data_IF_574535235712
#
_entry.id   IF_574535235712
#
_cell.length_a   1.000
_cell.length_b   1.000
_cell.length_c   1.000
_cell.angle_alpha   90.00
_cell.angle_beta   90.00
_cell.angle_gamma   90.00
#
_symmetry.space_group_name_H-M   'P 1'
#
loop_
_entity.id
_entity.type
_entity.pdbx_description
1 polymer ?
#
# COMPACT_ATOMS: atom_id res chain seq x y z
N UNK A 1 16.01 9.43 3.71
CA UNK A 1 14.94 9.46 4.47
C UNK A 1 14.05 8.38 4.55
N UNK A 2 14.36 7.11 4.96
CA UNK A 2 14.06 5.83 4.93
C UNK A 2 13.39 5.44 6.41
N UNK A 3 11.94 5.33 6.38
CA UNK A 3 11.06 4.96 7.85
C UNK A 3 11.34 3.98 8.17
N UNK A 4 11.37 4.07 9.57
CA UNK A 4 11.91 2.63 10.33
C UNK A 4 11.12 0.90 10.00
N UNK A 5 9.48 1.63 9.48
CA UNK A 5 9.22 0.37 8.96
C UNK A 5 10.04 -0.27 7.42
N UNK A 6 10.27 0.95 7.14
CA UNK A 6 11.08 0.49 5.69
C UNK A 6 12.37 -0.36 5.51
N UNK A 7 12.79 -0.12 7.05
CA UNK A 7 13.72 -1.22 7.43
C UNK A 7 13.68 -2.36 7.87
N UNK A 8 12.74 -2.58 8.35
CA UNK A 8 11.61 -4.14 8.86
C UNK A 8 11.37 -4.84 8.32
N UNK A 9 10.46 -4.23 6.72
CA UNK A 9 10.08 -5.16 5.38
C UNK A 9 11.16 -5.26 4.88
N UNK A 10 12.15 -4.45 4.55
CA UNK A 10 13.19 -4.57 3.87
C UNK A 10 14.07 -5.25 3.99
N UNK A 11 14.43 -5.82 5.22
CA UNK A 11 14.44 -7.27 6.28
C UNK A 11 14.36 -8.44 6.10
N UNK A 12 13.03 -8.17 6.06
CA UNK A 12 12.04 -9.68 6.11
C UNK A 12 11.93 -9.91 4.71
N UNK A 13 12.07 -8.99 3.44
CA UNK A 13 12.37 -9.23 1.76
C UNK A 13 13.75 -9.71 1.93
N UNK A 14 14.22 -8.85 2.03
CA UNK A 14 15.54 -9.14 2.18
C UNK A 14 15.99 -10.89 2.57
N UNK A 15 15.69 -10.67 4.28
CA UNK A 15 16.10 -12.46 4.49
C UNK A 15 15.26 -13.37 3.98
N UNK A 16 13.99 -13.05 2.85
CA UNK A 16 13.37 -14.03 2.40
C UNK A 16 14.14 -14.20 1.24
N UNK A 17 14.91 -13.22 0.73
CA UNK A 17 15.65 -13.53 -0.71
C UNK A 17 16.65 -13.66 -0.20
N UNK A 18 17.26 -13.42 0.57
CA UNK A 18 18.77 -13.89 1.00
C UNK A 18 19.07 -15.30 1.25
N UNK A 19 18.03 -15.96 1.68
CA UNK A 19 17.46 -17.78 1.43
C UNK A 19 17.58 -18.08 0.12
N UNK A 20 17.55 -17.45 -1.01
CA UNK A 20 17.23 -17.54 -2.28
C UNK A 20 18.69 -17.56 -3.30
N UNK A 21 19.50 -17.40 -2.51
CA UNK A 21 21.00 -16.83 -3.33
C UNK A 21 21.76 -15.52 -3.49
N UNK A 22 23.07 -15.88 -3.60
CA UNK A 22 23.94 -14.44 -3.63
C UNK A 22 23.97 -14.08 -5.10
N UNK A 23 23.05 -13.06 -4.87
CA UNK A 23 22.92 -11.92 -5.76
C UNK A 23 21.93 -10.72 -5.30
N UNK A 24 22.20 -10.39 -3.97
CA UNK A 24 20.86 -10.23 -3.35
C UNK A 24 20.24 -8.28 -4.10
N UNK A 25 21.66 -7.83 -4.55
CA UNK A 25 20.92 -6.23 -4.93
C UNK A 25 20.12 -6.30 -6.55
N UNK A 26 20.56 -6.83 -7.40
CA UNK A 26 19.89 -7.35 -8.18
C UNK A 26 18.67 -7.60 -8.00
N UNK A 27 18.46 -8.76 -7.76
CA UNK A 27 16.91 -9.79 -7.13
C UNK A 27 16.09 -8.36 -6.97
N UNK A 28 16.16 -7.35 -6.06
CA UNK A 28 15.82 -6.95 -5.33
C UNK A 28 15.08 -5.17 -6.57
N UNK A 29 16.31 -5.06 -7.27
CA UNK A 29 15.91 -4.40 -8.06
C UNK A 29 14.84 -4.52 -9.48
N UNK A 30 15.24 -6.30 -9.58
CA UNK A 30 14.10 -6.47 -10.63
C UNK A 30 12.70 -6.72 -10.35
N UNK A 31 12.54 -7.19 -8.84
CA UNK A 31 11.20 -7.17 -8.08
C UNK A 31 10.42 -5.76 -8.56
N UNK A 32 11.59 -4.99 -8.28
CA UNK A 32 10.91 -3.52 -8.56
C UNK A 32 10.42 -2.71 -9.50
N UNK A 33 10.74 -3.67 -10.18
CA UNK A 33 10.85 -2.81 -11.99
C UNK A 33 9.75 -3.73 -12.45
N UNK A 34 9.05 -4.64 -11.65
CA UNK A 34 8.24 -5.98 -12.02
C UNK A 34 6.77 -5.49 -11.10
N UNK A 35 7.38 -5.21 -9.98
CA UNK A 35 5.98 -4.17 -9.42
C UNK A 35 5.63 -2.74 -10.01
N UNK A 36 6.40 -2.00 -10.02
CA UNK A 36 6.36 -0.70 -11.00
C UNK A 36 5.61 -0.58 -12.24
N UNK A 37 5.69 -2.13 -13.61
CA UNK A 37 5.27 -2.70 -13.90
C UNK A 37 4.06 -3.16 -14.31
N UNK A 38 3.99 -3.99 -13.08
CA UNK A 38 2.19 -4.10 -12.65
C UNK A 38 1.54 -3.36 -12.28
N UNK A 39 2.11 -2.19 -11.39
CA UNK A 39 1.10 -0.87 -11.09
C UNK A 39 0.96 0.19 -12.36
N UNK A 40 1.98 0.17 -13.74
CA UNK A 40 1.48 0.77 -14.86
C UNK A 40 0.70 0.06 -15.43
N UNK A 41 0.50 -1.62 -15.41
CA UNK A 41 -0.74 -2.11 -15.86
C UNK A 41 -2.07 -1.65 -15.28
N UNK A 42 -2.36 -1.82 -13.73
CA UNK A 42 -3.22 -1.80 -13.25
C UNK A 42 -3.96 -0.40 -13.28
N UNK A 43 -2.93 0.55 -13.31
CA UNK A 43 -3.41 2.12 -12.99
C UNK A 43 -3.96 2.04 -15.07
N UNK A 44 -3.80 1.62 -16.06
CA UNK A 44 -4.53 1.55 -17.28
C UNK A 44 -5.18 0.84 -17.27
N UNK A 45 -5.51 -0.38 -16.44
CA UNK A 45 -6.80 -1.09 -16.40
C UNK A 45 -7.76 -0.29 -16.03
N UNK A 46 -7.51 0.23 -14.80
CA UNK A 46 -8.50 1.05 -13.83
C UNK A 46 -9.25 2.46 -14.90
N UNK A 47 -8.34 2.86 -15.97
CA UNK A 47 -8.79 4.05 -16.28
C UNK A 47 -9.72 3.79 -17.80
N UNK A 48 -9.50 2.03 -18.52
CA UNK A 48 -10.18 1.68 -19.25
C UNK A 48 -10.97 1.01 -19.07
N UNK A 49 -11.14 0.11 -17.94
CA UNK A 49 -12.14 -0.29 -17.43
C UNK A 49 -13.44 0.73 -16.80
N UNK A 50 -13.03 1.50 -16.20
CA UNK A 50 -14.14 2.44 -16.03
C UNK A 50 -14.47 3.59 -16.47
N UNK A 51 -14.15 3.84 -18.32
CA UNK A 51 -14.59 4.43 -18.92
C UNK A 51 -13.85 5.87 -18.86
N UNK A 52 -12.79 5.90 -18.20
CA UNK A 52 -12.72 8.09 -17.61
C UNK A 52 -12.14 8.35 -18.93
N UNK A 53 -11.91 7.51 -19.93
CA UNK A 53 -11.27 8.57 -21.49
C UNK A 53 -12.43 7.65 -22.80
N UNK A 54 -12.46 8.79 -23.67
CA UNK A 54 -13.25 8.73 -24.33
C UNK A 54 -13.05 7.38 -25.27
N UNK A 55 -11.81 6.85 -25.66
CA UNK A 55 -11.36 5.79 -26.05
C UNK A 55 -10.34 4.73 -25.41
N UNK A 56 -10.56 3.25 -25.19
CA UNK A 56 -9.71 2.49 -24.99
C UNK A 56 -7.92 3.12 -25.39
N UNK A 57 -6.83 3.53 -24.15
CA UNK A 57 -6.07 3.58 -24.25
C UNK A 57 -4.84 3.09 -23.70
N UNK A 58 -3.21 3.56 -23.82
CA UNK A 58 -2.16 3.06 -23.05
C UNK A 58 -1.64 4.23 -22.57
N UNK A 59 -2.13 5.54 -22.52
CA UNK A 59 -1.01 7.15 -22.55
C UNK A 59 -1.15 6.68 -21.17
N UNK A 60 -2.55 6.25 -19.94
CA UNK A 60 -1.98 6.16 -18.45
C UNK A 60 -0.97 5.65 -18.16
N UNK A 61 -1.11 4.21 -18.47
CA UNK A 61 0.43 2.96 -18.02
C UNK A 61 1.53 3.48 -18.53
N UNK A 62 1.37 4.78 -19.68
CA UNK A 62 3.14 4.67 -20.24
C UNK A 62 3.35 6.20 -19.45
N UNK A 63 2.53 7.10 -19.63
CA UNK A 63 2.84 8.09 -18.33
C UNK A 63 3.29 7.91 -16.46
N UNK A 64 2.76 7.05 -16.05
CA UNK A 64 3.08 6.11 -15.05
C UNK A 64 4.50 5.99 -15.01
N UNK A 65 4.65 5.04 -16.15
CA UNK A 65 6.23 4.34 -16.71
C UNK A 65 7.40 5.75 -16.53
N UNK A 66 6.97 6.55 -17.09
CA UNK A 66 8.02 7.36 -17.72
C UNK A 66 8.03 8.40 -16.45
N UNK A 67 6.77 8.86 -15.69
CA UNK A 67 7.24 9.52 -14.34
C UNK A 67 7.84 8.67 -13.62
N UNK A 68 7.52 7.48 -13.45
CA UNK A 68 8.17 6.55 -12.54
C UNK A 68 10.39 6.76 -13.02
N UNK A 69 10.31 6.66 -14.05
CA UNK A 69 11.66 6.12 -14.67
C UNK A 69 12.12 8.32 -14.57
N UNK A 70 11.72 8.69 -14.59
CA UNK A 70 12.53 10.25 -14.20
C UNK A 70 12.72 10.38 -12.79
N UNK A 71 12.27 9.98 -11.91
CA UNK A 71 12.36 9.74 -10.21
C UNK A 71 13.18 8.52 -9.62
N UNK A 72 14.04 8.21 -10.05
CA UNK A 72 14.90 7.16 -9.50
C UNK A 72 14.81 6.73 -8.37
N UNK A 73 14.69 7.12 -7.52
CA UNK A 73 14.15 7.34 -6.25
C UNK A 73 12.84 6.47 -5.73
N UNK A 74 11.91 6.46 -6.19
CA UNK A 74 10.57 5.82 -6.89
C UNK A 74 11.09 4.49 -7.25
N UNK A 75 12.20 4.37 -7.62
CA UNK A 75 12.22 2.49 -8.26
C UNK A 75 13.25 1.56 -7.74
N UNK A 76 13.41 1.71 -6.35
CA UNK A 76 13.47 1.09 -5.11
C UNK A 76 12.62 0.11 -4.84
N UNK A 77 12.96 -1.05 -4.45
CA UNK A 77 11.80 -1.61 -3.46
C UNK A 77 12.09 -1.15 -2.30
N UNK A 78 10.73 -0.47 -2.01
CA UNK A 78 10.30 -0.08 -1.22
C UNK A 78 9.26 -0.17 -0.12
N UNK A 79 8.96 0.40 1.06
CA UNK A 79 7.34 -0.33 1.69
C UNK A 79 6.24 0.51 0.99
N UNK A 80 6.80 1.60 0.77
CA UNK A 80 5.94 2.91 -0.13
C UNK A 80 5.61 1.93 -1.66
N UNK A 81 6.69 1.46 -1.97
CA UNK A 81 6.17 0.75 -3.77
C UNK A 81 5.02 -0.15 -3.54
N UNK A 82 5.02 -1.54 -2.41
CA UNK A 82 4.29 -2.42 -2.35
C UNK A 82 3.37 -1.52 -1.57
N UNK A 83 2.90 -0.43 -0.71
CA UNK A 83 1.53 -0.05 -0.47
C UNK A 83 1.11 0.03 -1.78
N UNK A 84 1.63 1.03 -2.22
CA UNK A 84 0.49 1.96 -3.40
C UNK A 84 0.37 0.52 -4.69
N UNK A 85 0.58 -0.30 -4.22
CA UNK A 85 0.44 -1.64 -5.11
C UNK A 85 -0.96 -2.08 -4.69
N UNK A 86 -0.88 -2.05 -3.44
CA UNK A 86 -2.32 -2.63 -2.69
C UNK A 86 -3.39 -1.43 -2.95
N UNK A 87 -3.57 -0.41 -2.50
CA UNK A 87 -3.90 0.54 -3.16
C UNK A 87 -4.58 0.66 -4.05
N UNK A 88 -4.02 0.87 -5.20
CA UNK A 88 -4.44 0.35 -6.53
C UNK A 88 -5.50 -0.49 -6.67
N UNK A 89 -4.76 -1.94 -6.22
CA UNK A 89 -5.83 -3.05 -6.37
C UNK A 89 -7.22 -2.60 -5.50
N UNK A 90 -7.34 -2.16 -4.26
CA UNK A 90 -8.21 -1.00 -3.64
C UNK A 90 -9.43 -0.61 -4.14
N UNK A 91 -8.58 0.42 -4.77
CA UNK A 91 -9.23 1.53 -5.85
C UNK A 91 -10.09 0.87 -7.12
N UNK A 92 -9.14 -0.39 -7.55
CA UNK A 92 -9.63 -1.11 -8.49
C UNK A 92 -11.51 -1.86 -7.94
N UNK A 93 -11.08 -2.55 -6.89
CA UNK A 93 -12.79 -2.98 -6.24
C UNK A 93 -13.11 -1.79 -6.17
N UNK A 94 -13.04 -1.09 -5.82
CA UNK A 94 -13.50 0.68 -5.25
C UNK A 94 -14.57 0.58 -6.64
N UNK A 95 -14.43 1.02 -7.46
CA UNK A 95 -14.88 1.54 -8.46
C UNK A 95 -15.57 0.25 -9.40
N UNK A 96 -15.13 -1.08 -9.02
CA UNK A 96 -15.95 -2.37 -10.02
C UNK A 96 -17.37 -3.22 -8.49
N UNK A 97 -17.11 -2.23 -7.04
CA UNK A 97 -18.38 -2.10 -6.48
C UNK A 97 -19.88 -1.73 -6.81
N UNK A 98 -19.29 -0.36 -7.79
CA UNK A 98 -20.32 0.39 -8.64
C UNK A 98 -21.44 -0.20 -9.40
N UNK A 99 -20.62 -1.51 -10.03
CA UNK A 99 -21.14 -2.66 -10.66
C UNK A 99 -21.99 -3.34 -10.61
N UNK A 100 -21.85 -3.95 -9.16
CA UNK A 100 -22.64 -4.51 -8.64
C UNK A 100 -22.93 -4.20 -7.09
N UNK A 101 -24.99 -5.15 -6.97
CA UNK A 101 -25.61 -4.51 -6.16
C UNK A 101 -25.52 -5.28 -4.99
N UNK A 102 -24.82 -6.46 -5.04
CA UNK A 102 -24.52 -7.50 -4.15
C UNK A 102 -22.55 -7.81 -3.92
N UNK A 103 -22.28 -7.31 -2.60
CA UNK A 103 -21.03 -6.72 -2.86
C UNK A 103 -20.18 -7.10 -1.24
N UNK A 104 -20.96 -7.71 -0.18
CA UNK A 104 -20.41 -7.73 1.17
C UNK A 104 -19.18 -7.98 1.36
N UNK A 105 -18.96 -8.97 0.45
CA UNK A 105 -17.56 -9.73 0.77
C UNK A 105 -16.59 -8.98 -0.16
N UNK A 106 -16.96 -8.22 -1.48
CA UNK A 106 -15.97 -7.33 -1.75
C UNK A 106 -15.71 -6.15 -1.15
N UNK A 107 -16.38 -5.39 -0.27
CA UNK A 107 -16.35 -4.47 0.65
C UNK A 107 -14.91 -4.75 1.55
N UNK A 108 -15.78 -5.93 2.46
CA UNK A 108 -14.50 -6.80 3.28
C UNK A 108 -13.10 -6.96 2.47
N UNK A 109 -13.41 -7.41 1.76
CA UNK A 109 -11.39 -7.61 0.99
C UNK A 109 -10.96 -6.27 0.54
N UNK A 110 -11.91 -5.41 0.58
CA UNK A 110 -11.62 -3.87 0.08
C UNK A 110 -10.79 -3.30 1.57
N UNK A 111 -11.61 -3.59 2.59
CA UNK A 111 -11.14 -3.20 3.86
C UNK A 111 -9.82 -3.90 4.16
N UNK A 112 -9.70 -5.01 4.25
CA UNK A 112 -8.39 -6.32 4.22
C UNK A 112 -7.39 -5.55 3.69
N UNK A 113 -7.35 -5.46 1.99
CA UNK A 113 -6.38 -4.84 1.45
C UNK A 113 -5.44 -3.78 2.13
N UNK A 114 -6.58 -2.61 2.47
CA UNK A 114 -6.15 -1.46 2.61
C UNK A 114 -5.38 -1.20 4.45
N UNK A 115 -6.12 -2.85 5.11
CA UNK A 115 -5.53 -2.94 6.49
C UNK A 115 -4.01 -3.26 6.63
N UNK A 116 -3.69 -4.09 5.23
CA UNK A 116 -2.81 -4.95 5.41
C UNK A 116 -1.68 -3.85 4.53
N UNK A 117 -1.99 -3.01 3.93
CA UNK A 117 -1.58 -1.61 3.11
C UNK A 117 -0.91 -0.78 4.30
N UNK A 118 -2.01 -0.84 4.78
CA UNK A 118 -2.01 0.51 6.35
C UNK A 118 -0.52 -0.31 7.57
N UNK A 119 -0.68 -1.44 7.33
CA UNK A 119 0.42 -2.08 8.28
C UNK A 119 1.69 -2.28 7.46
N UNK A 120 1.99 -2.39 6.15
CA UNK A 120 3.24 -2.07 5.71
C UNK A 120 3.81 -1.20 5.46
N UNK A 121 2.90 0.03 5.31
CA UNK A 121 3.19 1.36 5.35
C UNK A 121 2.24 2.45 5.96
N UNK A 122 2.33 2.74 7.39
CA UNK A 122 1.47 3.58 8.09
C UNK A 122 0.65 4.42 7.78
N UNK A 123 1.08 5.57 6.64
CA UNK A 123 0.58 6.25 6.18
C UNK A 123 -0.20 6.51 4.59
N UNK A 124 -0.25 5.19 4.54
CA UNK A 124 -1.62 4.65 3.78
C UNK A 124 -3.19 4.76 4.53
N UNK A 125 -2.78 4.29 5.99
CA UNK A 125 -3.55 4.16 6.91
C UNK A 125 -4.70 5.80 6.07
N UNK A 126 -4.26 6.88 5.64
CA UNK A 126 -4.45 8.08 5.39
C UNK A 126 -5.51 7.62 4.43
N UNK A 127 -5.57 6.80 3.64
CA UNK A 127 -6.53 6.39 2.29
C UNK A 127 -7.40 5.40 2.69
N UNK A 128 -7.94 5.42 3.90
CA UNK A 128 -9.07 4.53 4.59
C UNK A 128 -10.52 5.76 4.93
N UNK A 129 -10.08 7.09 4.76
CA UNK A 129 -10.45 8.17 4.79
C UNK A 129 -11.59 8.40 3.46
N UNK A 130 -10.29 8.14 2.22
CA UNK A 130 -10.56 8.70 1.11
C UNK A 130 -11.59 7.02 0.27
N UNK A 131 -11.15 6.12 0.67
CA UNK A 131 -12.00 4.80 0.46
C UNK A 131 -13.58 5.28 1.17
N UNK A 132 -13.59 5.34 2.63
CA UNK A 132 -14.44 5.52 3.13
C UNK A 132 -15.79 6.68 2.33
N UNK A 133 -15.13 7.76 1.94
CA UNK A 133 -15.79 8.53 1.33
C UNK A 133 -16.12 8.41 -0.32
N UNK A 134 -15.01 7.52 -1.05
CA UNK A 134 -15.48 6.82 -2.12
C UNK A 134 -16.57 6.14 -2.25
N UNK A 135 -16.91 5.64 -1.57
CA UNK A 135 -17.71 4.64 -1.43
C UNK A 135 -19.02 4.96 -1.21
N UNK A 136 -19.40 6.31 0.08
CA UNK A 136 -20.28 7.28 -0.18
C UNK A 136 -20.79 7.87 -0.87
N UNK A 137 -20.10 7.92 -1.91
CA UNK A 137 -20.56 8.90 -3.15
C UNK A 137 -20.65 7.59 -4.26
N UNK A 138 -20.20 6.95 -4.69
CA UNK A 138 -20.42 5.37 -5.66
C UNK A 138 -21.61 4.86 -5.18
N UNK A 139 -22.51 4.62 -3.53
CA UNK A 139 -23.43 3.70 -3.75
C UNK A 139 -24.19 4.21 -1.92
N UNK A 140 -25.48 4.55 -2.15
CA UNK A 140 -26.04 4.76 -0.76
C UNK A 140 -25.66 3.98 0.15
N UNK A 141 -25.34 4.37 1.06
CA UNK A 141 -24.56 4.21 2.70
C UNK A 141 -25.26 3.32 3.20
N UNK A 142 -24.77 2.21 3.36
CA UNK A 142 -25.46 1.46 4.25
C UNK A 142 -24.35 0.77 5.92
N UNK A 143 -25.21 1.01 6.82
CA UNK A 143 -24.45 0.92 8.23
C UNK A 143 -23.52 -0.75 8.07
N UNK A 144 -23.97 -1.86 7.14
CA UNK A 144 -23.72 -2.69 7.62
C UNK A 144 -21.98 -3.13 6.85
N UNK A 145 -22.07 -2.55 5.87
CA UNK A 145 -21.10 -2.00 4.22
C UNK A 145 -20.03 -1.08 5.13
N UNK A 146 -20.35 -0.31 5.66
CA UNK A 146 -18.97 0.26 6.42
C UNK A 146 -18.47 -0.67 8.25
N UNK A 147 -19.30 -1.48 8.56
CA UNK A 147 -18.70 -1.96 9.93
C UNK A 147 -17.76 -3.25 8.99
N UNK A 148 -18.08 -3.98 7.51
CA UNK A 148 -17.73 -4.64 6.86
C UNK A 148 -16.33 -4.61 6.77
N UNK A 149 -15.94 -3.17 5.97
CA UNK A 149 -14.75 -2.27 5.90
C UNK A 149 -14.03 -2.25 6.81
N UNK A 150 -14.40 -1.39 8.18
CA UNK A 150 -13.67 -1.58 9.30
C UNK A 150 -13.09 -2.82 9.58
N UNK A 151 -14.30 -3.71 9.78
CA UNK A 151 -13.62 -5.22 10.09
C UNK A 151 -12.09 -5.70 8.93
N UNK A 152 -12.57 -5.27 7.73
CA UNK A 152 -11.74 -5.60 7.37
C UNK A 152 -10.11 -5.10 7.40
N UNK A 153 -10.50 -3.80 7.38
CA UNK A 153 -9.48 -2.97 8.08
C UNK A 153 -8.36 -3.27 9.19
N UNK A 154 -9.20 -3.95 10.33
CA UNK A 154 -9.12 -4.31 11.74
C UNK A 154 -8.37 -5.71 11.44
N UNK A 155 -9.01 -6.38 10.49
CA UNK A 155 -8.43 -7.96 10.17
C UNK A 155 -6.74 -8.36 10.43
N UNK A 156 -5.90 -7.62 9.90
CA UNK A 156 -4.09 -8.04 9.86
C UNK A 156 -3.60 -7.31 11.47
N UNK A 157 -4.49 -6.25 11.90
CA UNK A 157 -4.54 -5.36 13.43
C UNK A 157 -4.54 -7.23 14.34
N UNK A 158 -5.35 -7.71 14.26
CA UNK A 158 -6.14 -8.52 14.96
C UNK A 158 -5.17 -9.34 14.88
N UNK A 159 -4.75 -10.42 14.08
CA UNK A 159 -3.75 -11.18 13.57
C UNK A 159 -2.65 -11.08 14.18
N UNK A 160 -1.89 -9.95 14.19
CA UNK A 160 -0.98 -9.29 14.71
C UNK A 160 -0.61 -9.46 16.21
N UNK A 161 -2.15 -8.73 16.85
CA UNK A 161 -2.21 -8.69 18.29
C UNK A 161 -2.48 -10.44 19.01
N UNK A 162 -2.94 -10.95 17.91
CA UNK A 162 -3.28 -12.59 18.54
C UNK A 162 -1.59 -13.28 18.57
N UNK A 163 -0.72 -12.99 17.65
CA UNK A 163 0.40 -13.40 17.52
C UNK A 163 1.29 -13.10 18.61
N UNK A 164 1.22 -11.75 18.92
CA UNK A 164 1.98 -10.77 19.95
C UNK A 164 1.32 -11.65 21.42
N UNK A 165 0.08 -12.23 21.56
CA UNK A 165 -0.65 -12.91 22.76
C UNK A 165 -0.09 -14.24 22.56
N UNK A 166 -0.16 -15.29 21.86
CA UNK A 166 0.26 -16.24 21.94
C UNK A 166 2.37 -16.30 21.89
N UNK A 167 3.18 -15.04 21.76
CA UNK A 167 4.08 -14.93 21.94
C UNK A 167 4.39 -14.69 23.37
N UNK A 168 3.49 -13.86 24.10
CA UNK A 168 3.71 -13.50 25.85
C UNK A 168 4.45 -12.13 25.37
N UNK A 169 4.37 -11.73 24.23
CA UNK A 169 5.25 -10.51 24.49
C UNK A 169 3.70 -9.02 24.19
N UNK A 170 2.99 -9.37 25.04
CA UNK A 170 1.81 -8.51 24.66
C UNK A 170 2.11 -7.20 25.28
N UNK A 171 2.87 -6.31 25.22
CA UNK A 171 3.01 -5.02 25.81
C UNK A 171 1.99 -3.65 24.95
N UNK A 172 1.27 -2.75 24.96
CA UNK A 172 0.96 -1.89 24.11
C UNK A 172 2.15 -1.14 23.82
N UNK A 173 3.33 -0.91 24.09
CA UNK A 173 4.32 -0.60 23.31
C UNK A 173 4.66 -1.36 21.91
N UNK A 174 4.63 -2.70 21.88
CA UNK A 174 4.34 -3.38 21.04
C UNK A 174 3.44 -3.28 19.58
N UNK A 175 2.41 -2.95 20.08
CA UNK A 175 1.29 -2.69 19.63
C UNK A 175 1.05 -1.69 18.85
N UNK A 176 1.21 0.05 19.14
CA UNK A 176 1.47 0.68 18.04
C UNK A 176 2.61 1.11 17.48
N UNK A 177 2.89 1.42 16.17
CA UNK A 177 4.12 1.40 15.15
C UNK A 177 4.57 2.95 15.93
N UNK A 178 6.18 2.92 16.47
CA UNK A 178 6.85 3.81 17.43
C UNK A 178 6.44 4.87 16.24
N UNK A 179 5.30 5.85 16.25
CA UNK A 179 5.24 7.24 15.42
C UNK A 179 6.71 8.03 16.12
N UNK A 180 7.99 7.59 16.12
CA UNK A 180 9.05 8.73 15.50
C UNK A 180 8.78 9.54 14.80
N UNK A 181 8.59 11.06 15.53
CA UNK A 181 8.79 12.11 14.73
C UNK A 181 9.97 12.52 14.88
N UNK A 182 10.81 12.25 13.69
CA UNK A 182 12.20 12.25 14.48
C UNK A 182 12.43 14.00 13.58
N UNK A 183 12.79 14.70 14.87
CA UNK A 183 13.29 16.53 14.12
C UNK A 183 13.63 16.18 12.86
N UNK A 184 13.51 16.98 11.87
CA UNK A 184 14.77 17.45 11.10
C UNK A 184 16.27 17.42 11.23
N UNK A 185 16.89 16.64 11.86
CA UNK A 185 18.23 17.56 12.09
C UNK A 185 18.92 17.94 10.68
N UNK A 186 18.98 19.13 11.25
CA UNK A 186 19.61 19.81 9.86
C UNK A 186 21.22 19.69 9.77
N UNK A 187 21.53 18.81 8.92
CA UNK A 187 23.04 18.56 8.65
C UNK A 187 23.72 19.91 8.50
N UNK A 188 24.44 20.46 9.59
CA UNK A 188 24.65 21.60 9.46
C UNK A 188 25.98 21.42 8.41
N UNK A 189 26.06 21.93 7.49
CA UNK A 189 27.30 21.63 6.20
C UNK A 189 28.10 22.81 6.68
N UNK A 190 28.62 22.62 7.84
CA UNK A 190 30.35 23.02 8.00
C UNK A 190 31.15 23.17 6.65
N UNK A 191 30.70 23.94 5.81
CA UNK A 191 31.51 24.24 4.55
C UNK A 191 31.44 25.65 4.10
N UNK A 192 31.16 26.38 5.17
CA UNK A 192 31.08 28.26 4.84
C UNK A 192 31.72 29.22 6.40
N UNK A 193 33.13 28.61 6.52
CA UNK A 193 33.74 29.09 7.30
C UNK A 193 35.35 29.40 6.22
#
# INVERSE_FOLDING_TARGET
MVSENDEDLYHALASLLLSAGTSAPLWASAVAFVLLYAQALMVNYLMNAFRMMSKATYLPGMAYLLVTSLLPEWSFLSSPLVASTLIILTFILLFRLYNLQEGSGRIYNMGLLLGISSYIYFPSAAFMICLLLGMMILKPFKLNEIVLFFLGCLTPYYFYGAYLFLTDNLSFDNFVPHVSVKVPEVKSTVWLA
#
